data_IF_752221717554
#
_entry.id   IF_752221717554
#
_cell.length_a   1.000
_cell.length_b   1.000
_cell.length_c   1.000
_cell.angle_alpha   90.00
_cell.angle_beta   90.00
_cell.angle_gamma   90.00
#
_symmetry.space_group_name_H-M   'P 1'
#
loop_
_entity.id
_entity.type
_entity.pdbx_description
1 polymer ?
#
# COMPACT_ATOMS: atom_id res chain seq x y z
N UNK A 1 -3.89 -27.10 -6.20
CA UNK A 1 -4.22 -26.23 -5.44
C UNK A 1 -4.91 -25.06 -6.12
N UNK A 2 -6.68 -24.62 -6.37
CA UNK A 2 -6.96 -24.00 -7.51
C UNK A 2 -6.61 -22.95 -6.79
N UNK A 3 -6.22 -21.55 -7.74
CA UNK A 3 -5.94 -20.11 -7.41
C UNK A 3 -7.51 -19.56 -7.15
N UNK A 4 -7.81 -18.77 -6.56
CA UNK A 4 -9.03 -18.51 -6.14
C UNK A 4 -9.33 -17.50 -7.85
N UNK A 5 -10.44 -17.76 -8.31
CA UNK A 5 -10.58 -17.54 -9.76
C UNK A 5 -11.23 -15.40 -9.28
N UNK A 6 -10.66 -14.54 -10.18
CA UNK A 6 -10.61 -13.04 -9.58
C UNK A 6 -12.41 -12.92 -9.77
N UNK A 7 -13.19 -13.51 -9.38
CA UNK A 7 -14.66 -13.52 -9.31
C UNK A 7 -14.64 -13.82 -7.50
N UNK A 8 -14.22 -14.23 -6.77
CA UNK A 8 -14.24 -14.23 -5.37
C UNK A 8 -13.34 -12.64 -4.44
N UNK A 9 -12.73 -12.29 -5.34
CA UNK A 9 -12.51 -11.15 -4.94
C UNK A 9 -13.52 -10.18 -4.45
N UNK A 10 -13.43 -9.76 -3.75
CA UNK A 10 -14.15 -8.13 -3.25
C UNK A 10 -13.29 -7.15 -3.71
N UNK A 11 -13.65 -5.94 -3.95
CA UNK A 11 -12.57 -4.77 -4.55
C UNK A 11 -13.42 -3.49 -3.38
N UNK A 12 -12.77 -2.83 -2.90
CA UNK A 12 -12.96 -2.05 -1.84
C UNK A 12 -12.58 -0.48 -2.01
N UNK A 13 -13.05 0.66 -2.10
CA UNK A 13 -11.83 2.10 -2.04
C UNK A 13 -12.35 2.76 -0.39
N UNK A 14 -11.81 2.81 0.30
CA UNK A 14 -11.62 3.75 1.24
C UNK A 14 -10.91 5.08 1.22
N UNK A 15 -11.40 6.08 1.45
CA UNK A 15 -11.63 7.07 1.78
C UNK A 15 -12.52 8.16 1.35
N UNK A 16 -12.76 8.94 0.37
CA UNK A 16 -13.55 9.66 0.16
C UNK A 16 -14.62 9.23 0.04
N UNK A 17 -16.23 9.30 0.44
CA UNK A 17 -17.13 8.67 -0.33
C UNK A 17 -17.60 8.57 -1.32
N UNK A 18 -18.00 7.90 -2.46
CA UNK A 18 -18.39 7.60 -3.91
C UNK A 18 -19.09 6.89 -4.22
N UNK A 19 -19.66 7.00 -5.05
CA UNK A 19 -21.04 5.97 -5.89
C UNK A 19 -19.79 4.68 -5.96
N UNK A 20 -20.56 3.68 -6.31
CA UNK A 20 -19.68 2.41 -6.71
C UNK A 20 -19.71 2.11 -7.91
N UNK A 21 -18.52 1.70 -8.56
CA UNK A 21 -18.24 1.81 -9.75
C UNK A 21 -18.24 0.09 -10.57
N UNK A 22 -18.88 0.34 -11.38
CA UNK A 22 -18.85 -1.20 -12.38
C UNK A 22 -17.77 -1.38 -12.85
N UNK A 23 -17.21 -2.42 -12.95
CA UNK A 23 -15.85 -2.94 -13.09
C UNK A 23 -15.98 -3.70 -14.87
N UNK A 24 -16.88 -4.25 -14.51
CA UNK A 24 -17.38 -5.33 -16.01
C UNK A 24 -17.27 -6.76 -15.12
N UNK A 25 -17.52 -7.39 -16.03
CA UNK A 25 -18.00 -8.85 -15.40
C UNK A 25 -18.53 -9.11 -14.11
N UNK A 26 -19.77 -7.86 -13.82
CA UNK A 26 -20.40 -8.27 -12.47
C UNK A 26 -19.88 -7.74 -11.36
N UNK A 27 -18.15 -7.24 -11.50
CA UNK A 27 -17.21 -6.47 -10.64
C UNK A 27 -17.56 -5.45 -10.17
N UNK A 28 -17.69 -4.46 -9.39
CA UNK A 28 -17.58 -3.79 -8.32
C UNK A 28 -17.39 -2.71 -7.62
N UNK A 29 -16.34 -2.02 -7.85
CA UNK A 29 -15.32 -1.18 -6.81
C UNK A 29 -16.32 -0.69 -5.79
N UNK A 30 -16.96 -0.89 -4.51
CA UNK A 30 -17.39 -0.47 -3.96
C UNK A 30 -17.10 0.44 -2.69
N UNK A 31 -17.20 1.62 -2.38
CA UNK A 31 -16.66 3.02 -1.52
C UNK A 31 -17.48 2.13 -0.22
N UNK A 32 -16.38 2.37 0.92
CA UNK A 32 -16.44 2.04 2.26
C UNK A 32 -16.52 3.43 2.94
N UNK A 33 -16.07 4.72 2.36
CA UNK A 33 -16.17 6.13 2.59
C UNK A 33 -14.85 5.83 3.74
N UNK A 34 -15.03 6.75 4.68
CA UNK A 34 -14.15 7.19 5.89
C UNK A 34 -14.34 6.36 7.04
N UNK A 35 -13.11 5.49 6.88
CA UNK A 35 -13.22 4.23 8.64
C UNK A 35 -12.48 4.97 9.47
N UNK A 36 -13.16 4.36 10.49
CA UNK A 36 -12.53 4.50 11.99
C UNK A 36 -10.76 3.82 11.91
N UNK A 37 -10.38 4.03 12.74
CA UNK A 37 -8.79 3.59 13.03
C UNK A 37 -9.12 2.10 12.93
N UNK A 38 -9.76 1.67 14.16
CA UNK A 38 -10.03 0.16 14.03
C UNK A 38 -10.92 -0.53 12.66
N UNK A 39 -11.81 0.08 12.20
CA UNK A 39 -12.45 -0.37 10.93
C UNK A 39 -11.23 -0.57 10.02
N UNK A 40 -10.12 0.57 9.75
CA UNK A 40 -9.18 0.44 8.78
C UNK A 40 -8.39 -0.68 9.15
N UNK A 41 -7.76 -1.28 10.31
CA UNK A 41 -6.92 -1.74 10.89
C UNK A 41 -8.03 -3.38 10.26
N UNK A 42 -9.22 -3.76 10.89
CA UNK A 42 -9.50 -4.78 10.18
C UNK A 42 -9.81 -5.47 8.79
N UNK A 43 -10.36 -3.87 8.17
CA UNK A 43 -10.21 -4.46 6.90
C UNK A 43 -8.84 -4.66 6.41
N UNK A 44 -7.63 -3.94 6.67
CA UNK A 44 -6.14 -4.40 6.18
C UNK A 44 -5.82 -5.71 6.28
N UNK A 45 -6.46 -6.45 7.62
CA UNK A 45 -6.26 -7.97 7.83
C UNK A 45 -6.93 -8.74 7.15
N UNK A 46 -7.81 -8.15 6.71
CA UNK A 46 -8.35 -8.76 5.60
C UNK A 46 -7.76 -8.55 4.00
N UNK A 47 -7.19 -7.81 3.91
CA UNK A 47 -6.65 -7.63 2.14
C UNK A 47 -5.47 -7.94 2.08
N UNK A 48 -5.65 -8.79 0.99
CA UNK A 48 -4.39 -9.32 0.38
C UNK A 48 -4.04 -8.55 -0.34
N UNK A 49 -4.29 -7.35 -1.24
CA UNK A 49 -3.70 -6.32 -2.24
C UNK A 49 -4.42 -5.43 -2.39
N UNK A 50 -3.63 -3.57 -2.08
CA UNK A 50 -4.13 -2.64 -2.53
C UNK A 50 -3.21 -1.85 -3.56
N UNK A 51 -3.58 -0.95 -3.79
CA UNK A 51 -3.43 0.33 -4.62
C UNK A 51 -3.54 1.94 -3.60
N UNK A 52 -2.12 2.10 -3.57
CA UNK A 52 -2.33 3.76 -2.74
C UNK A 52 -1.28 4.56 -3.25
N UNK A 53 -2.28 5.91 -4.20
CA UNK A 53 -0.90 6.78 -5.71
C UNK A 53 -1.12 7.46 -4.86
N UNK A 54 -0.10 8.49 -5.17
CA UNK A 54 0.31 9.90 -4.93
C UNK A 54 0.44 10.76 -5.86
N UNK A 55 0.48 12.20 -5.30
CA UNK A 55 1.11 13.48 -6.67
C UNK A 55 1.56 13.96 -5.68
N UNK A 56 2.50 13.75 -4.49
CA UNK A 56 3.12 14.47 -3.70
C UNK A 56 4.46 14.05 -2.87
N UNK A 57 5.69 14.58 -3.04
CA UNK A 57 6.83 14.07 -2.44
C UNK A 57 7.01 13.87 -1.03
N UNK A 58 5.70 14.12 0.18
CA UNK A 58 5.37 13.69 0.84
C UNK A 58 4.86 11.98 1.11
N UNK A 59 5.95 11.56 2.19
CA UNK A 59 5.36 10.14 2.54
C UNK A 59 3.64 10.00 2.90
N UNK A 60 3.00 9.31 2.42
CA UNK A 60 1.77 9.32 2.35
C UNK A 60 2.01 7.63 3.36
N UNK A 61 1.20 8.05 4.43
CA UNK A 61 0.74 6.47 5.87
C UNK A 61 0.45 5.57 4.96
N UNK A 62 -0.64 5.53 4.29
CA UNK A 62 -1.29 4.27 3.60
C UNK A 62 -0.72 3.28 2.45
N UNK A 63 0.07 3.44 1.57
CA UNK A 63 1.29 2.54 1.84
C UNK A 63 1.78 1.90 2.56
N UNK A 64 2.33 2.55 3.41
CA UNK A 64 3.11 2.01 4.86
C UNK A 64 2.67 1.40 5.77
N UNK A 65 1.41 1.60 6.02
CA UNK A 65 0.01 0.95 6.96
C UNK A 65 -0.11 -0.35 6.38
N UNK A 66 -0.71 -0.22 5.13
CA UNK A 66 -0.54 -1.20 4.25
C UNK A 66 0.56 -2.47 4.38
N UNK A 67 1.44 -1.92 3.90
CA UNK A 67 2.76 -2.78 3.52
C UNK A 67 2.85 -3.48 5.17
N UNK A 68 2.66 -2.99 6.34
CA UNK A 68 3.01 -3.54 7.41
C UNK A 68 2.35 -4.46 7.93
N UNK A 69 0.87 -4.03 7.39
CA UNK A 69 -0.76 -5.51 7.90
C UNK A 69 -0.11 -6.25 6.81
N UNK A 70 0.94 -6.57 6.01
CA UNK A 70 1.09 -7.85 4.56
C UNK A 70 0.57 -7.56 4.03
N UNK A 71 -0.40 -6.29 3.50
CA UNK A 71 -0.79 -6.09 2.36
C UNK A 71 0.15 -6.17 1.21
N UNK A 72 0.32 -6.56 -0.04
CA UNK A 72 0.79 -6.47 -1.33
C UNK A 72 0.44 -5.15 -1.76
N UNK A 73 1.35 -4.27 -1.34
CA UNK A 73 0.99 -2.62 -1.91
C UNK A 73 1.46 -1.94 -3.22
N UNK A 74 0.81 -1.73 -4.20
CA UNK A 74 1.34 -0.93 -5.28
C UNK A 74 1.36 0.41 -4.72
N UNK A 75 2.15 1.17 -4.73
CA UNK A 75 2.26 2.68 -4.67
C UNK A 75 3.45 3.10 -5.92
N UNK A 76 3.28 4.11 -6.01
CA UNK A 76 4.59 5.13 -6.95
C UNK A 76 5.27 5.61 -6.71
N UNK A 77 6.74 6.29 -7.41
CA UNK A 77 7.65 6.85 -7.01
C UNK A 77 6.61 8.43 -7.27
N UNK A 78 7.62 9.83 -6.60
CA UNK A 78 7.27 10.87 -7.18
C UNK A 78 8.51 11.88 -6.41
N UNK A 79 9.33 12.41 -7.54
CA UNK A 79 10.41 13.40 -7.63
C UNK A 79 11.16 12.75 -6.65
N UNK A 80 11.91 13.13 -5.43
CA UNK A 80 12.18 12.09 -4.32
C UNK A 80 12.20 10.69 -3.77
N UNK A 81 10.91 10.42 -3.70
CA UNK A 81 10.06 9.73 -2.91
C UNK A 81 10.14 8.27 -3.87
N UNK A 82 10.87 6.90 -3.20
CA UNK A 82 10.60 5.69 -3.71
C UNK A 82 10.81 4.70 -2.28
N UNK A 83 9.32 4.15 -2.35
CA UNK A 83 9.50 3.14 -0.88
C UNK A 83 9.98 1.48 -1.50
N UNK A 84 10.54 1.54 -2.38
CA UNK A 84 10.59 -0.05 -3.02
C UNK A 84 11.92 -0.96 -1.77
N UNK A 85 12.43 0.23 -0.94
CA UNK A 85 13.28 -0.92 -0.52
C UNK A 85 12.55 -1.05 1.24
N UNK A 86 11.09 0.11 1.60
CA UNK A 86 10.33 0.22 2.87
C UNK A 86 10.12 -1.57 3.40
N UNK A 87 9.88 -2.57 2.38
CA UNK A 87 9.44 -3.94 2.69
C UNK A 87 9.46 -4.78 1.68
N UNK A 88 9.23 -5.87 1.74
CA UNK A 88 9.06 -6.89 0.73
C UNK A 88 7.42 -6.91 -0.02
N UNK A 89 6.56 -6.32 0.83
CA UNK A 89 5.63 -6.10 0.36
C UNK A 89 5.01 -4.58 -0.32
N UNK A 90 6.42 -3.94 -0.45
CA UNK A 90 6.14 -3.23 -1.06
C UNK A 90 6.29 -3.00 -2.86
N UNK A 91 5.43 -2.77 -3.86
CA UNK A 91 5.75 -2.59 -5.65
C UNK A 91 5.57 -0.76 -5.80
N UNK A 92 6.70 -0.10 -5.97
CA UNK A 92 7.06 1.40 -5.83
C UNK A 92 7.08 1.61 -7.90
N UNK A 93 5.77 2.26 -8.47
CA UNK A 93 6.56 2.12 -9.53
C UNK A 93 6.58 3.27 -10.16
N UNK A 94 7.31 3.46 -10.88
CA UNK A 94 7.53 4.65 -12.13
C UNK A 94 6.77 5.04 -12.66
N UNK A 95 6.22 4.17 -13.53
CA UNK A 95 5.23 4.74 -14.55
C UNK A 95 3.68 3.86 -14.07
N UNK A 96 3.06 4.41 -13.80
CA UNK A 96 1.41 4.52 -12.96
C UNK A 96 0.83 4.47 -14.46
N UNK A 97 0.78 3.74 -15.62
CA UNK A 97 -0.04 3.66 -16.45
C UNK A 97 -1.15 2.77 -16.15
N UNK A 98 -2.33 2.51 -16.86
CA UNK A 98 -2.99 1.85 -16.33
C UNK A 98 -2.93 0.09 -16.34
N UNK A 99 -2.17 0.12 -17.92
CA UNK A 99 -1.66 -1.44 -17.96
C UNK A 99 -0.43 -1.87 -16.84
N UNK A 100 0.58 -0.79 -16.40
CA UNK A 100 1.29 -1.28 -15.82
C UNK A 100 0.81 -2.01 -14.76
N UNK A 101 -0.28 -0.67 -13.67
CA UNK A 101 -0.79 -1.34 -12.60
C UNK A 101 -1.25 -2.64 -12.51
N UNK A 102 -1.98 -2.63 -14.06
CA UNK A 102 -2.68 -3.83 -13.81
C UNK A 102 -2.13 -5.24 -14.14
N UNK A 103 -0.55 -5.17 -14.78
CA UNK A 103 -0.12 -6.13 -14.88
C UNK A 103 0.70 -6.50 -13.24
N UNK A 104 1.13 -5.62 -12.59
CA UNK A 104 1.77 -6.02 -10.92
C UNK A 104 0.99 -6.33 -10.31
N UNK A 105 -0.68 -5.90 -10.15
CA UNK A 105 -1.84 -6.40 -9.63
C UNK A 105 -2.09 -7.55 -9.81
N UNK A 106 -2.44 -8.26 -11.41
CA UNK A 106 -2.31 -9.51 -11.79
C UNK A 106 -1.31 -10.38 -10.78
N UNK A 107 0.29 -10.29 -10.99
CA UNK A 107 1.19 -11.02 -10.73
C UNK A 107 0.40 -11.50 -9.33
N UNK A 108 0.49 -10.07 -8.69
CA UNK A 108 -0.03 -10.33 -6.67
C UNK A 108 -1.15 -11.19 -6.87
N UNK A 109 -1.83 -10.86 -7.46
CA UNK A 109 -3.30 -11.65 -7.09
C UNK A 109 -2.99 -13.14 -7.93
N UNK A 110 -2.58 -13.77 -8.78
CA UNK A 110 -1.77 -15.13 -9.30
C UNK A 110 -0.68 -15.76 -7.74
N UNK A 111 0.11 -14.71 -7.41
CA UNK A 111 0.69 -15.33 -6.29
C UNK A 111 0.10 -15.39 -4.90
N UNK A 112 -1.16 -15.37 -4.74
CA UNK A 112 -2.16 -15.10 -3.82
C UNK A 112 -1.88 -16.95 -3.25
N UNK A 113 -1.39 -17.17 -1.76
CA UNK A 113 -1.99 -18.03 -1.37
C UNK A 113 -2.02 -17.87 0.48
N UNK A 114 -3.29 -18.63 1.12
CA UNK A 114 -3.79 -18.65 1.83
C UNK A 114 -2.89 -18.54 3.19
N UNK A 115 -1.63 -18.76 2.95
CA UNK A 115 -0.36 -18.11 4.48
C UNK A 115 0.20 -17.40 4.32
N UNK A 116 -0.10 -16.42 4.67
CA UNK A 116 0.76 -15.05 4.78
C UNK A 116 2.16 -15.23 5.53
N UNK A 117 3.20 -15.29 5.14
CA UNK A 117 4.48 -14.87 5.69
C UNK A 117 4.37 -13.19 6.17
N UNK A 118 4.94 -13.09 7.46
CA UNK A 118 4.93 -11.67 7.71
C UNK A 118 6.00 -11.05 7.29
N UNK A 119 6.18 -9.94 7.04
CA UNK A 119 6.87 -9.47 6.44
C UNK A 119 7.70 -8.00 7.67
N UNK A 120 8.48 -8.09 7.93
CA UNK A 120 9.48 -7.03 8.49
C UNK A 120 9.98 -5.68 8.06
N UNK A 121 8.99 -4.97 8.21
CA UNK A 121 9.80 -3.32 7.63
C UNK A 121 10.95 -3.48 8.13
N UNK A 122 11.68 -2.24 7.00
CA UNK A 122 13.02 -2.27 7.42
C UNK A 122 13.16 -1.07 8.60
N UNK A 123 14.38 -1.15 9.21
CA UNK A 123 14.24 -0.97 10.49
C UNK A 123 14.81 0.82 10.21
N UNK A 124 15.20 1.19 9.04
CA UNK A 124 15.54 2.75 8.59
C UNK A 124 14.49 3.63 8.82
N UNK A 125 12.95 3.07 8.45
CA UNK A 125 12.04 4.00 8.32
C UNK A 125 10.95 3.67 9.93
N UNK A 126 11.37 2.80 10.62
CA UNK A 126 10.22 2.11 11.50
C UNK A 126 11.13 2.39 13.15
N UNK A 127 12.37 2.86 13.10
CA UNK A 127 13.81 3.27 14.29
C UNK A 127 12.94 4.58 14.88
N UNK A 128 12.27 4.75 15.90
CA UNK A 128 11.66 5.75 16.74
C UNK A 128 13.31 6.40 17.80
N UNK A 129 13.97 5.35 17.71
CA UNK A 129 15.46 5.48 19.50
C UNK A 129 15.77 6.94 18.75
N UNK A 130 15.99 7.60 17.81
CA UNK A 130 16.60 8.84 17.72
C UNK A 130 15.87 10.09 16.81
N UNK A 131 14.56 10.39 16.48
CA UNK A 131 13.98 11.36 16.07
C UNK A 131 14.23 12.47 15.79
N UNK A 132 15.27 12.61 16.91
CA UNK A 132 16.25 14.19 16.66
C UNK A 132 17.23 14.23 16.96
N UNK A 133 18.33 13.16 16.25
CA UNK A 133 19.39 13.06 16.25
C UNK A 133 19.94 14.40 15.19
N UNK A 134 19.22 14.23 13.96
CA UNK A 134 19.24 15.07 13.11
C UNK A 134 19.71 16.90 13.75
N UNK A 135 19.00 17.25 14.62
CA UNK A 135 19.49 18.69 15.32
C UNK A 135 20.85 18.51 15.99
N UNK A 136 21.65 17.62 16.04
CA UNK A 136 22.99 17.11 15.82
C UNK A 136 23.55 18.22 15.27
N UNK A 137 23.26 17.36 13.43
CA UNK A 137 23.80 17.62 12.27
C UNK A 137 23.59 19.38 12.17
N UNK A 138 22.31 19.64 12.19
CA UNK A 138 22.10 21.00 12.08
C UNK A 138 22.96 21.62 12.68
N UNK A 139 22.61 21.30 14.13
CA UNK A 139 24.04 22.47 15.16
C UNK A 139 25.69 22.39 14.32
N UNK A 140 25.78 21.29 13.85
CA UNK A 140 27.25 21.28 13.36
C UNK A 140 27.58 22.23 11.89
N UNK A 141 25.84 22.22 11.50
CA UNK A 141 26.05 22.83 9.94
C UNK A 141 25.57 24.88 9.91
N UNK A 142 25.35 24.86 11.05
CA UNK A 142 24.70 26.05 12.04
C UNK A 142 26.09 26.88 12.41
N UNK A 143 27.25 26.31 13.13
CA UNK A 143 28.25 26.67 13.70
C UNK A 143 27.93 27.26 15.02
#
# INVERSE_FOLDING_TARGET
>A
MMQPDIEEWEILSAGEMHRSIQLGNGKELVSVGKLTIEEYAQTLQETYAGISLMCSPHPSYPPLEMSVFDVKTITNTYANKDLKDFNGNMVSLNNISPMNIATHLTEICKAYRPQVEHVTANPLYVKNEHVFDFIKDIKEILG
#
